data_IF_450087721139
#
_entry.id   IF_450087721139
#
_cell.length_a   1.000
_cell.length_b   1.000
_cell.length_c   1.000
_cell.angle_alpha   90.00
_cell.angle_beta   90.00
_cell.angle_gamma   90.00
#
_symmetry.space_group_name_H-M   'P 1'
#
loop_
_entity.id
_entity.type
_entity.pdbx_description
1 polymer ?
#
# COMPACT_ATOMS: atom_id res chain seq x y z
N UNK A 1 21.70 16.36 -9.32
CA UNK A 1 20.97 14.95 -8.78
C UNK A 1 19.71 14.60 -8.46
N UNK A 2 19.20 13.18 -8.90
CA UNK A 2 17.82 12.96 -8.36
C UNK A 2 17.46 13.28 -7.36
N UNK A 3 16.25 13.69 -7.06
CA UNK A 3 15.30 13.47 -5.89
C UNK A 3 14.79 12.51 -5.71
N UNK A 4 14.90 12.12 -4.58
CA UNK A 4 14.27 10.59 -4.36
C UNK A 4 13.14 10.85 -3.37
N UNK A 5 11.89 9.80 -3.63
CA UNK A 5 10.83 10.11 -3.19
C UNK A 5 10.25 8.59 -2.52
N UNK A 6 10.23 8.64 -1.28
CA UNK A 6 9.59 7.83 -0.49
C UNK A 6 7.38 7.97 -0.51
N UNK A 7 7.41 6.38 -0.75
CA UNK A 7 5.89 6.67 -0.73
C UNK A 7 5.89 5.42 -0.42
N UNK A 8 4.45 5.61 0.61
CA UNK A 8 3.40 5.11 1.46
C UNK A 8 2.37 4.62 1.01
N UNK A 9 1.83 3.49 0.61
CA UNK A 9 0.46 3.76 0.22
C UNK A 9 -0.10 2.60 1.66
N UNK A 10 -1.41 3.05 1.81
CA UNK A 10 -2.45 2.47 3.10
C UNK A 10 -3.50 1.75 2.33
N UNK A 11 -2.98 0.46 2.26
CA UNK A 11 -3.93 -0.32 1.74
C UNK A 11 -5.19 -1.31 3.04
N UNK A 12 -6.16 -0.47 3.13
CA UNK A 12 -7.27 -1.72 3.35
C UNK A 12 -7.59 -3.02 3.33
N UNK A 13 -7.70 -4.19 4.20
CA UNK A 13 -7.90 -5.51 3.97
C UNK A 13 -9.36 -5.41 3.92
N UNK A 14 -10.52 -5.04 4.15
CA UNK A 14 -11.53 -5.13 4.42
C UNK A 14 -12.49 -4.72 3.12
N UNK A 15 -13.02 -5.79 2.56
CA UNK A 15 -14.02 -5.96 1.12
C UNK A 15 -14.88 -4.37 1.10
N UNK A 16 -15.10 -3.13 -0.01
CA UNK A 16 -16.05 -1.65 0.31
C UNK A 16 -17.08 -2.29 0.28
N UNK A 17 -18.06 -3.59 -0.08
CA UNK A 17 -19.46 -3.87 -0.07
C UNK A 17 -19.71 -5.01 1.23
N UNK A 18 -19.04 -5.41 1.33
CA UNK A 18 -19.32 -7.01 2.39
C UNK A 18 -18.82 -6.36 3.71
N UNK A 19 -17.34 -4.91 3.96
CA UNK A 19 -16.54 -4.62 4.68
C UNK A 19 -16.04 -5.74 5.99
N UNK A 20 -15.72 -6.94 4.93
CA UNK A 20 -15.23 -7.93 6.15
C UNK A 20 -13.90 -7.84 4.68
N UNK A 21 -13.14 -8.62 6.33
CA UNK A 21 -11.55 -9.40 5.53
C UNK A 21 -11.65 -10.82 5.00
N UNK A 22 -11.95 -10.56 3.84
CA UNK A 22 -11.70 -11.64 2.82
C UNK A 22 -10.65 -12.66 2.62
N UNK A 23 -9.25 -11.72 2.51
CA UNK A 23 -7.94 -12.64 2.43
C UNK A 23 -7.35 -12.18 3.84
N UNK A 24 -6.65 -13.66 3.91
CA UNK A 24 -5.75 -13.06 5.66
C UNK A 24 -4.97 -12.14 4.83
N UNK A 25 -4.48 -11.69 6.84
CA UNK A 25 -3.48 -10.39 6.07
C UNK A 25 -2.01 -11.16 5.66
N UNK A 26 -1.87 -11.87 6.06
CA UNK A 26 -0.27 -13.07 5.79
C UNK A 26 -0.63 -13.21 4.13
N UNK A 27 -1.52 -13.35 3.46
CA UNK A 27 -1.97 -13.70 2.26
C UNK A 27 -2.00 -12.56 1.61
N UNK A 28 -2.74 -11.83 2.36
CA UNK A 28 -2.25 -10.22 1.60
C UNK A 28 -1.09 -9.76 1.81
N UNK A 29 -0.14 -9.51 2.63
CA UNK A 29 1.51 -9.30 2.42
C UNK A 29 1.68 -9.75 1.27
N UNK A 30 1.70 -10.87 1.06
CA UNK A 30 2.35 -11.71 -0.41
C UNK A 30 2.07 -11.36 -1.44
N UNK A 31 0.54 -11.30 -1.68
CA UNK A 31 0.17 -10.65 -2.28
C UNK A 31 0.72 -9.00 -3.16
N UNK A 32 0.65 -8.16 -2.13
CA UNK A 32 1.43 -7.09 -2.00
C UNK A 32 2.84 -7.21 -2.55
N UNK A 33 3.47 -8.47 -1.88
CA UNK A 33 5.36 -8.21 -2.37
C UNK A 33 5.26 -8.71 -3.74
N UNK A 34 4.37 -9.73 -4.52
CA UNK A 34 4.22 -9.84 -5.93
C UNK A 34 3.78 -8.76 -6.49
N UNK A 35 3.04 -8.27 -6.56
CA UNK A 35 2.62 -6.66 -7.23
C UNK A 35 3.78 -5.68 -7.04
N UNK A 36 4.15 -5.30 -5.93
CA UNK A 36 4.78 -4.16 -5.66
C UNK A 36 6.35 -4.86 -5.89
N UNK A 37 6.42 -5.92 -5.41
CA UNK A 37 8.60 -6.23 -5.31
C UNK A 37 9.14 -5.61 -4.04
N UNK A 38 10.00 -5.30 -4.04
CA UNK A 38 10.87 -4.69 -3.04
C UNK A 38 9.86 -3.38 -2.21
N UNK A 39 9.39 -4.10 -1.06
CA UNK A 39 8.72 -2.97 -0.29
C UNK A 39 8.79 -3.22 1.10
N UNK A 40 8.71 -2.27 1.97
CA UNK A 40 8.62 -2.88 3.41
C UNK A 40 6.85 -2.52 4.14
N UNK A 41 6.54 -3.45 4.94
CA UNK A 41 5.12 -3.85 5.42
C UNK A 41 5.10 -4.09 6.32
N UNK A 42 4.29 -2.72 6.82
CA UNK A 42 3.55 -2.96 8.65
C UNK A 42 2.30 -3.02 8.88
N UNK A 43 2.11 -3.93 9.07
CA UNK A 43 0.85 -3.95 9.88
C UNK A 43 -0.17 -3.20 10.89
N UNK A 44 -1.03 -2.52 10.02
CA UNK A 44 -1.93 -1.51 11.33
C UNK A 44 -3.41 -1.30 11.32
N UNK A 45 -4.03 -0.75 11.99
CA UNK A 45 -5.08 -0.49 12.29
C UNK A 45 -5.70 0.45 11.22
N UNK A 46 -6.72 0.60 10.70
CA UNK A 46 -7.18 2.06 9.86
C UNK A 46 -8.88 2.13 10.45
N UNK A 47 -9.01 3.64 10.24
CA UNK A 47 -10.52 3.51 10.13
C UNK A 47 -10.77 4.33 9.09
N UNK A 48 -11.89 4.40 8.39
CA UNK A 48 -12.37 4.40 7.05
C UNK A 48 -14.21 4.88 7.01
N UNK A 49 -14.44 5.28 7.01
CA UNK A 49 -16.08 6.18 7.22
C UNK A 49 -16.68 5.46 8.39
N UNK A 50 -15.84 5.33 9.69
CA UNK A 50 -16.37 4.69 10.77
C UNK A 50 -15.99 3.29 11.04
N UNK A 51 -15.53 2.69 10.20
CA UNK A 51 -15.17 1.24 10.23
C UNK A 51 -13.79 1.34 10.27
N UNK A 52 -13.41 0.69 11.31
CA UNK A 52 -12.45 0.19 11.89
C UNK A 52 -11.85 -1.26 10.92
N UNK A 53 -10.62 -1.72 10.63
CA UNK A 53 -9.99 -2.61 9.77
C UNK A 53 -8.84 -2.88 9.94
N UNK A 54 -8.39 -3.67 9.67
CA UNK A 54 -6.50 -4.44 9.42
C UNK A 54 -5.88 -3.52 7.94
N UNK A 55 -5.44 -2.74 8.23
CA UNK A 55 -4.32 -1.86 6.85
C UNK A 55 -3.37 -2.52 6.88
N UNK A 56 -2.65 -2.25 5.89
CA UNK A 56 -1.09 -2.07 5.73
C UNK A 56 -0.66 -0.93 5.18
N UNK A 57 0.15 -0.77 5.47
CA UNK A 57 1.24 0.57 5.23
C UNK A 57 2.03 -0.07 4.64
N UNK A 58 2.80 0.39 3.22
CA UNK A 58 3.47 -0.37 1.95
C UNK A 58 4.71 1.13 2.00
N UNK A 59 5.69 0.70 2.13
CA UNK A 59 6.63 1.68 1.44
C UNK A 59 7.36 1.02 0.84
N UNK A 60 7.55 2.05 -0.04
CA UNK A 60 8.37 1.89 -1.41
C UNK A 60 9.08 2.96 -1.77
N UNK A 61 10.47 2.66 -1.73
CA UNK A 61 11.53 3.26 -2.26
C UNK A 61 12.16 3.19 -3.90
N UNK A 62 12.65 4.08 -4.33
CA UNK A 62 13.27 3.95 -5.70
C UNK A 62 12.27 4.03 -6.84
N UNK A 63 11.10 4.47 -6.66
CA UNK A 63 9.58 3.99 -7.41
C UNK A 63 9.57 5.65 -8.01
N UNK A 64 8.67 5.28 -9.43
CA UNK A 64 7.76 6.63 -9.45
C UNK A 64 6.15 7.01 -9.02
N UNK A 65 5.97 7.88 -9.22
CA UNK A 65 4.56 8.28 -8.58
C UNK A 65 3.15 7.14 -10.04
N UNK A 66 3.59 6.92 -11.07
CA UNK A 66 3.56 6.42 -12.35
C UNK A 66 2.88 5.25 -12.06
N UNK A 67 4.34 4.52 -11.50
CA UNK A 67 4.74 3.30 -11.05
C UNK A 67 3.68 2.71 -9.58
N UNK A 68 3.73 3.58 -8.40
CA UNK A 68 2.68 3.13 -7.42
C UNK A 68 1.39 3.69 -7.66
N UNK A 69 0.89 4.74 -8.51
CA UNK A 69 -0.26 4.40 -8.92
C UNK A 69 -0.93 3.32 -9.79
N UNK A 70 -0.10 2.77 -10.68
CA UNK A 70 -0.22 1.49 -11.27
C UNK A 70 -0.32 0.33 -10.12
N UNK A 71 0.64 0.12 -9.30
CA UNK A 71 0.55 -0.54 -8.00
C UNK A 71 -1.01 -0.62 -7.38
N UNK A 72 -1.09 0.85 -7.18
CA UNK A 72 -2.55 0.68 -6.30
C UNK A 72 -3.83 0.39 -7.15
N UNK A 73 -3.57 0.72 -8.56
CA UNK A 73 -5.01 0.12 -9.28
C UNK A 73 -5.33 -1.64 -9.56
N UNK A 74 -4.00 -2.29 -9.28
CA UNK A 74 -3.80 -3.44 -9.66
C UNK A 74 -4.29 -4.11 -7.78
N UNK A 75 -3.84 -3.68 -6.69
CA UNK A 75 -4.58 -3.66 -5.34
C UNK A 75 -5.72 -3.54 -5.09
N UNK A 76 -6.36 -2.47 -5.92
CA UNK A 76 -7.90 -1.57 -5.67
C UNK A 76 -8.49 -3.30 -6.56
N UNK A 77 -8.41 -3.57 -7.48
CA UNK A 77 -9.17 -4.84 -7.80
C UNK A 77 -8.97 -6.04 -7.15
N UNK A 78 -7.61 -6.81 -6.94
CA UNK A 78 -7.28 -7.59 -5.95
C UNK A 78 -8.08 -8.06 -4.45
N UNK A 79 -8.72 -6.30 -3.92
CA UNK A 79 -8.81 -6.22 -2.44
C UNK A 79 -10.01 -5.34 -2.55
N UNK A 80 -10.81 -5.35 -3.28
CA UNK A 80 -11.84 -4.76 -3.95
C UNK A 80 -12.08 -3.23 -2.87
N UNK A 81 -11.55 -2.86 -3.22
CA UNK A 81 -11.03 -0.90 -2.25
C UNK A 81 -11.47 -0.26 -3.41
N UNK A 82 -12.38 0.65 -2.94
CA UNK A 82 -12.73 2.16 -2.99
C UNK A 82 -11.62 2.86 -3.74
N UNK A 83 -10.33 2.88 -2.90
CA UNK A 83 -9.11 3.94 -2.49
C UNK A 83 -8.09 3.67 -1.77
N UNK A 84 -7.39 3.85 -2.36
CA UNK A 84 -5.88 3.33 -1.57
C UNK A 84 -5.24 5.11 -1.33
N UNK A 85 -4.57 5.14 -0.05
CA UNK A 85 -4.35 6.32 0.08
C UNK A 85 -2.68 6.32 -0.49
N UNK A 86 -2.04 7.34 -1.04
CA UNK A 86 -0.80 7.41 -1.18
C UNK A 86 0.12 8.70 -0.72
N UNK A 87 0.84 8.31 0.29
CA UNK A 87 1.68 9.45 0.93
C UNK A 87 3.03 9.51 0.18
N UNK A 88 3.23 10.62 -0.18
CA UNK A 88 4.74 11.04 -1.06
C UNK A 88 5.53 11.75 -0.24
N UNK A 89 6.75 11.19 -0.07
CA UNK A 89 7.55 11.58 1.13
C UNK A 89 8.77 12.30 0.25
N UNK A 90 9.39 13.51 0.34
CA UNK A 90 10.61 14.16 -0.52
C UNK A 90 11.86 13.54 0.22
N UNK A 91 12.60 12.91 0.05
CA UNK A 91 13.70 12.31 0.94
C UNK A 91 15.19 13.51 0.14
N UNK A 92 15.80 14.11 0.60
CA UNK A 92 17.21 14.70 0.34
C UNK A 92 18.13 13.06 0.16
N UNK A 93 18.15 11.96 0.57
CA UNK A 93 18.87 11.05 0.32
C UNK A 93 18.54 9.30 0.58
N UNK A 94 18.29 8.17 -0.43
CA UNK A 94 18.08 7.50 0.24
C UNK A 94 19.32 6.42 -0.50
N UNK A 95 19.87 5.61 0.10
CA UNK A 95 21.19 5.08 0.18
C UNK A 95 20.71 3.57 0.78
N UNK A 96 21.26 2.33 -0.30
CA UNK A 96 21.28 1.31 0.04
C UNK A 96 23.12 1.25 0.43
N UNK A 97 23.60 0.36 1.48
CA UNK A 97 24.56 0.12 1.58
C UNK A 97 24.60 -1.50 1.78
#
# INVERSE_FOLDING_TARGET
MTQQNKYVLYLGLADKDTKQQRITTSKAMAIVNQVVGDCTITKSKGYWQGFKENTLAIEILFSTLEQVKNYCEQLKTIFNQECIAIQEIQLNQALLV
#
